data_IF_114140663267
#
_entry.id   IF_114140663267
#
_cell.length_a   1.000
_cell.length_b   1.000
_cell.length_c   1.000
_cell.angle_alpha   90.00
_cell.angle_beta   90.00
_cell.angle_gamma   90.00
#
_symmetry.space_group_name_H-M   'P 1'
#
loop_
_entity.id
_entity.type
_entity.pdbx_description
1 polymer ?
#
# COMPACT_ATOMS: atom_id res chain seq x y z
N UNK A 1 -1.50 23.59 3.27
CA UNK A 1 -2.24 22.32 2.70
C UNK A 1 -1.71 21.76 1.64
N UNK A 2 -1.24 22.52 0.59
CA UNK A 2 -1.15 21.95 -1.02
C UNK A 2 0.88 21.33 -0.53
N UNK A 3 1.16 20.95 -1.88
CA UNK A 3 2.33 20.14 -1.69
C UNK A 3 3.43 21.09 -2.01
N UNK A 4 4.65 20.75 -1.81
CA UNK A 4 5.67 22.09 -2.68
C UNK A 4 5.10 21.98 -4.41
N UNK A 5 6.13 22.97 -5.22
CA UNK A 5 5.73 23.09 -6.72
C UNK A 5 6.54 21.63 -6.98
N UNK A 6 5.95 20.78 -7.70
CA UNK A 6 6.20 19.50 -8.59
C UNK A 6 7.33 20.26 -9.65
N UNK A 7 9.03 19.14 -10.06
CA UNK A 7 9.66 19.49 -11.04
C UNK A 7 9.53 17.76 -11.69
N UNK A 8 9.46 17.96 -13.56
CA UNK A 8 9.12 16.63 -14.41
C UNK A 8 10.34 17.02 -15.03
N UNK A 9 11.02 15.66 -15.56
CA UNK A 9 12.11 15.50 -16.48
C UNK A 9 11.20 15.14 -17.59
N UNK A 10 10.54 15.82 -18.04
CA UNK A 10 9.88 15.52 -19.69
C UNK A 10 10.83 15.60 -21.14
N UNK A 11 10.70 15.14 -22.05
CA UNK A 11 11.73 15.41 -23.02
C UNK A 11 12.11 16.39 -23.28
N UNK A 12 11.07 17.29 -23.39
CA UNK A 12 11.60 18.88 -23.52
C UNK A 12 12.15 19.54 -22.30
N UNK A 13 11.94 19.25 -21.30
CA UNK A 13 12.93 19.70 -20.44
C UNK A 13 14.74 18.70 -20.34
N UNK A 14 14.58 18.04 -20.80
CA UNK A 14 16.12 17.58 -21.10
C UNK A 14 16.76 18.30 -22.79
N UNK A 15 15.70 18.90 -23.44
CA UNK A 15 16.22 19.66 -25.04
C UNK A 15 16.56 20.66 -23.92
N UNK A 16 15.57 21.29 -23.22
CA UNK A 16 16.45 22.63 -22.61
C UNK A 16 17.52 22.33 -21.50
N UNK A 17 17.68 21.85 -20.63
CA UNK A 17 19.39 20.97 -20.14
C UNK A 17 19.76 21.39 -21.16
N UNK A 18 20.11 20.54 -22.37
CA UNK A 18 21.22 20.40 -22.94
C UNK A 18 21.92 21.37 -23.48
N UNK A 19 20.55 22.31 -23.73
CA UNK A 19 21.04 23.75 -24.54
C UNK A 19 21.28 24.85 -23.40
N UNK A 20 21.08 24.27 -21.97
CA UNK A 20 21.59 25.34 -21.01
C UNK A 20 23.42 24.70 -20.52
N UNK A 21 23.81 24.22 -21.25
CA UNK A 21 24.89 23.13 -21.15
C UNK A 21 25.31 22.06 -20.12
N UNK A 22 23.62 21.40 -20.03
CA UNK A 22 24.75 19.77 -19.20
C UNK A 22 24.72 19.59 -20.35
N UNK A 23 25.79 18.12 -19.84
CA UNK A 23 26.41 16.56 -20.85
C UNK A 23 25.26 16.05 -21.53
N UNK A 24 24.98 15.70 -22.59
CA UNK A 24 24.10 14.33 -22.98
C UNK A 24 24.47 13.39 -22.12
N UNK A 25 25.61 12.95 -22.22
CA UNK A 25 26.32 12.05 -21.18
C UNK A 25 25.59 12.15 -19.53
N UNK A 26 25.43 12.96 -19.19
CA UNK A 26 24.90 12.99 -17.77
C UNK A 26 23.43 13.30 -18.51
N UNK A 27 22.67 13.34 -18.76
CA UNK A 27 20.48 13.44 -19.11
C UNK A 27 20.78 12.00 -19.13
N UNK A 28 21.39 11.23 -19.92
CA UNK A 28 21.32 9.85 -20.57
C UNK A 28 21.30 8.74 -19.01
N UNK A 29 21.67 9.31 -18.28
CA UNK A 29 22.02 8.69 -16.93
C UNK A 29 20.49 9.08 -16.29
N UNK A 30 19.78 9.66 -16.60
CA UNK A 30 18.47 10.19 -16.08
C UNK A 30 17.23 9.65 -16.19
N UNK A 31 17.22 8.35 -17.14
CA UNK A 31 16.10 7.65 -18.01
C UNK A 31 14.86 7.24 -16.88
N UNK A 32 15.48 6.68 -15.43
CA UNK A 32 14.94 5.70 -14.47
C UNK A 32 14.17 6.90 -13.71
N UNK A 33 14.96 8.48 -14.01
CA UNK A 33 13.81 9.26 -13.16
C UNK A 33 12.85 10.71 -13.77
N UNK A 34 13.21 10.14 -15.34
CA UNK A 34 12.19 11.11 -15.96
C UNK A 34 10.62 10.71 -16.49
N UNK A 35 9.62 11.74 -16.17
CA UNK A 35 8.75 11.15 -16.38
C UNK A 35 8.05 11.23 -15.38
N UNK A 36 8.79 11.55 -14.12
CA UNK A 36 8.70 11.53 -12.68
C UNK A 36 8.05 12.95 -11.90
N UNK A 37 7.08 13.22 -11.46
CA UNK A 37 7.08 14.03 -10.63
C UNK A 37 7.45 14.47 -9.06
N UNK A 38 8.32 15.09 -8.76
CA UNK A 38 9.00 15.43 -7.77
C UNK A 38 8.93 16.80 -6.71
N UNK A 39 7.90 16.57 -5.78
CA UNK A 39 7.64 17.42 -5.40
C UNK A 39 8.76 18.41 -4.38
N UNK A 40 9.14 19.36 -4.94
CA UNK A 40 9.94 20.19 -4.28
C UNK A 40 11.51 19.99 -4.37
N UNK A 41 12.26 21.16 -4.10
CA UNK A 41 13.59 20.75 -5.12
C UNK A 41 14.86 19.30 -4.24
N UNK A 42 14.32 19.77 -3.15
CA UNK A 42 14.67 18.50 -2.47
C UNK A 42 14.53 17.26 -2.90
N UNK A 43 13.70 16.89 -3.15
CA UNK A 43 13.16 15.41 -3.39
C UNK A 43 13.62 15.31 -4.93
N UNK A 44 13.64 16.60 -5.53
CA UNK A 44 14.33 16.42 -7.13
C UNK A 44 15.91 15.58 -6.96
N UNK A 45 16.32 16.68 -6.36
CA UNK A 45 17.98 16.55 -6.37
C UNK A 45 18.28 15.21 -5.85
N UNK A 46 17.09 14.20 -4.72
CA UNK A 46 17.12 13.26 -4.21
C UNK A 46 17.33 12.32 -5.36
N UNK A 47 16.33 12.30 -6.22
CA UNK A 47 16.16 11.66 -7.42
C UNK A 47 17.29 11.41 -8.17
N UNK A 48 17.82 12.87 -8.73
CA UNK A 48 19.00 12.56 -9.29
C UNK A 48 20.41 11.78 -8.77
N UNK A 49 20.68 12.02 -7.64
CA UNK A 49 21.23 11.23 -6.42
C UNK A 49 20.95 9.82 -7.26
N UNK A 50 20.02 9.05 -7.11
CA UNK A 50 20.24 7.92 -7.27
C UNK A 50 20.40 7.40 -8.97
N UNK A 51 20.70 8.47 -9.97
CA UNK A 51 20.95 8.09 -11.29
C UNK A 51 22.53 8.48 -11.84
N UNK A 52 22.88 9.89 -10.74
CA UNK A 52 24.05 10.63 -11.17
C UNK A 52 24.83 10.09 -9.98
N UNK A 53 26.01 10.37 -10.38
CA UNK A 53 27.11 10.49 -8.60
C UNK A 53 26.98 11.64 -8.84
N UNK A 54 27.26 12.18 -7.04
CA UNK A 54 27.25 13.43 -6.61
C UNK A 54 27.93 14.64 -7.01
N UNK A 55 29.26 14.20 -7.85
CA UNK A 55 29.62 15.38 -8.58
C UNK A 55 29.00 15.70 -9.24
N UNK A 56 28.03 15.13 -10.95
CA UNK A 56 27.37 15.30 -11.33
C UNK A 56 25.82 16.14 -11.02
N UNK A 57 25.65 15.57 -9.85
CA UNK A 57 24.63 16.36 -9.19
C UNK A 57 25.24 18.07 -8.48
N UNK A 58 26.09 17.94 -8.00
CA UNK A 58 26.74 19.60 -8.00
C UNK A 58 26.55 20.07 -8.82
N UNK A 59 27.01 19.90 -10.49
CA UNK A 59 27.31 20.34 -11.24
C UNK A 59 26.04 21.00 -11.84
N UNK A 60 25.20 20.08 -12.49
CA UNK A 60 24.13 20.01 -13.40
C UNK A 60 22.94 20.03 -12.64
N UNK A 61 22.43 19.72 -11.06
CA UNK A 61 21.51 19.76 -10.59
C UNK A 61 20.56 21.42 -10.55
N UNK A 62 21.04 22.48 -10.38
CA UNK A 62 20.37 23.72 -10.55
C UNK A 62 20.02 23.98 -12.61
N UNK A 63 21.09 23.15 -13.24
CA UNK A 63 20.26 23.91 -14.63
C UNK A 63 19.54 23.02 -15.06
N UNK A 64 19.17 21.47 -14.51
CA UNK A 64 18.26 20.53 -14.94
C UNK A 64 16.62 21.04 -14.02
N UNK A 65 17.30 21.63 -13.02
CA UNK A 65 15.64 21.98 -12.41
C UNK A 65 14.98 23.10 -12.80
N UNK A 66 16.07 23.99 -13.10
CA UNK A 66 15.72 24.91 -14.43
C UNK A 66 14.93 24.39 -15.22
N UNK A 67 15.26 23.88 -15.81
CA UNK A 67 14.70 23.54 -16.95
C UNK A 67 13.60 22.16 -16.70
N UNK A 68 13.73 22.11 -15.77
CA UNK A 68 12.36 21.13 -15.25
C UNK A 68 10.66 22.02 -15.65
N UNK A 69 9.88 20.77 -16.15
CA UNK A 69 8.71 21.23 -16.26
C UNK A 69 7.98 21.57 -14.45
N UNK A 70 7.39 22.10 -14.31
CA UNK A 70 6.98 22.48 -12.97
C UNK A 70 5.12 22.03 -13.26
N UNK A 71 4.97 21.15 -12.08
CA UNK A 71 3.54 21.02 -11.95
C UNK A 71 3.24 21.90 -10.51
N UNK A 72 2.12 22.20 -10.74
CA UNK A 72 1.52 23.09 -9.81
C UNK A 72 0.85 22.37 -8.32
N UNK A 73 1.45 23.42 -7.55
CA UNK A 73 0.52 22.80 -5.83
C UNK A 73 -0.60 22.27 -5.79
N UNK A 74 -0.56 20.86 -5.61
CA UNK A 74 -1.76 19.85 -5.42
C UNK A 74 -2.08 19.52 -3.94
N UNK A 75 -3.47 19.41 -3.45
CA UNK A 75 -4.09 18.77 -2.57
C UNK A 75 -3.86 17.91 -2.24
N UNK A 76 -4.12 17.31 -3.36
CA UNK A 76 -4.18 15.04 -2.85
C UNK A 76 -3.02 14.75 -3.64
N UNK A 77 -1.67 15.44 -3.40
CA UNK A 77 -0.16 15.38 -3.61
C UNK A 77 -0.25 14.33 -2.34
N UNK A 78 0.74 13.29 -2.47
CA UNK A 78 1.21 12.44 -1.69
C UNK A 78 2.24 13.48 -0.33
N UNK A 79 2.95 14.10 -0.97
CA UNK A 79 3.86 14.85 -0.71
C UNK A 79 3.03 16.17 0.05
N UNK A 80 1.54 16.08 -0.03
CA UNK A 80 0.89 17.59 0.49
C UNK A 80 1.06 17.19 1.95
N UNK A 81 1.21 18.22 2.98
CA UNK A 81 0.23 18.48 4.25
C UNK A 81 -1.22 17.77 4.51
N UNK A 82 -1.73 17.85 3.78
CA UNK A 82 -3.14 17.39 3.66
C UNK A 82 -2.92 15.89 4.06
N UNK A 83 -2.54 15.67 3.05
CA UNK A 83 -2.38 13.71 2.72
C UNK A 83 -1.70 13.67 3.73
N UNK A 84 -0.35 13.96 4.05
CA UNK A 84 0.11 13.07 5.47
C UNK A 84 0.01 13.20 6.28
N UNK A 85 -1.48 14.30 6.78
CA UNK A 85 -2.53 14.64 8.01
C UNK A 85 -3.62 13.84 7.66
N UNK A 86 -3.67 12.79 6.56
CA UNK A 86 -5.44 12.57 6.50
C UNK A 86 -5.38 11.43 7.60
N UNK A 87 -4.59 10.58 8.12
CA UNK A 87 -4.75 9.65 9.33
C UNK A 87 -5.34 10.45 10.48
N UNK A 88 -3.95 11.08 11.01
CA UNK A 88 -4.92 12.25 12.10
C UNK A 88 -6.13 12.60 12.09
N UNK A 89 -6.15 13.39 10.94
CA UNK A 89 -7.47 13.98 11.03
C UNK A 89 -8.99 13.21 10.56
N UNK A 90 -8.89 11.88 10.21
CA UNK A 90 -9.75 10.96 10.34
C UNK A 90 -10.25 10.32 11.60
N UNK A 91 -8.82 10.81 12.40
CA UNK A 91 -9.05 9.90 14.42
C UNK A 91 -9.78 11.15 14.99
N UNK A 92 -9.55 12.94 14.21
CA UNK A 92 -10.33 14.29 14.59
C UNK A 92 -11.88 13.69 14.30
N UNK A 93 -12.18 13.05 13.39
CA UNK A 93 -13.66 13.25 12.35
C UNK A 93 -14.32 12.07 13.10
N UNK A 94 -13.43 10.89 13.87
CA UNK A 94 -14.32 10.19 14.25
C UNK A 94 -14.16 10.44 16.60
N UNK A 95 -12.92 10.86 16.60
CA UNK A 95 -13.26 11.34 18.22
C UNK A 95 -14.03 12.20 18.21
N UNK A 96 -14.20 13.40 17.55
CA UNK A 96 -15.01 14.33 18.20
C UNK A 96 -16.70 14.26 18.30
N UNK A 97 -17.11 13.39 17.01
CA UNK A 97 -18.31 13.37 17.35
C UNK A 97 -18.68 12.11 18.49
N UNK A 98 -17.53 11.21 18.48
CA UNK A 98 -17.93 10.15 19.86
C UNK A 98 -17.81 10.91 21.13
N UNK A 99 -16.97 11.66 21.33
CA UNK A 99 -17.37 12.10 22.57
C UNK A 99 -18.54 13.31 22.72
N UNK A 100 -19.07 13.95 21.73
CA UNK A 100 -20.18 14.48 21.82
C UNK A 100 -21.15 13.96 22.06
N UNK A 101 -21.73 12.80 21.58
CA UNK A 101 -22.21 11.76 21.79
C UNK A 101 -22.04 11.00 23.04
N UNK A 102 -21.35 10.58 23.64
CA UNK A 102 -21.13 10.23 24.78
C UNK A 102 -21.68 11.27 25.87
N UNK A 103 -21.29 12.19 25.52
CA UNK A 103 -21.83 13.12 26.42
C UNK A 103 -23.53 13.32 26.44
N UNK A 104 -23.62 13.78 25.55
CA UNK A 104 -25.33 13.79 25.04
C UNK A 104 -26.06 12.11 25.86
N UNK A 105 -25.45 10.76 24.88
CA UNK A 105 -25.80 10.13 25.84
C UNK A 105 -25.62 9.37 27.60
N UNK A 106 -24.90 10.26 27.98
CA UNK A 106 -24.47 9.76 29.06
C UNK A 106 -23.75 8.77 29.63
N UNK A 107 -23.25 8.25 28.95
CA UNK A 107 -21.90 7.30 28.48
C UNK A 107 -20.64 7.86 28.79
N UNK A 108 -20.24 9.01 29.11
CA UNK A 108 -19.01 9.58 29.24
C UNK A 108 -19.59 11.00 30.33
N UNK A 109 -19.11 10.74 31.59
CA UNK A 109 -19.01 11.85 32.56
C UNK A 109 -18.13 13.12 32.37
N UNK A 110 -16.89 12.85 32.19
CA UNK A 110 -15.70 13.66 31.98
C UNK A 110 -14.68 13.01 31.28
N UNK A 111 -13.99 14.16 31.16
CA UNK A 111 -12.71 14.04 30.45
C UNK A 111 -11.88 12.34 30.68
N UNK A 112 -11.78 12.36 32.10
CA UNK A 112 -11.35 10.82 32.20
C UNK A 112 -12.03 10.09 31.81
N UNK A 113 -13.02 9.64 31.33
CA UNK A 113 -13.91 8.58 30.80
C UNK A 113 -13.28 8.71 29.49
N UNK A 114 -12.81 9.60 28.87
CA UNK A 114 -12.56 9.49 27.08
C UNK A 114 -11.22 9.35 27.50
N UNK A 115 -10.23 9.63 28.68
CA UNK A 115 -8.54 9.08 28.30
C UNK A 115 -9.17 7.46 28.26
N UNK A 116 -9.67 6.98 29.65
CA UNK A 116 -9.72 5.82 30.27
C UNK A 116 -10.38 4.93 28.67
N UNK A 117 -10.96 5.21 27.71
CA UNK A 117 -11.58 4.41 26.69
C UNK A 117 -10.43 5.07 25.88
N UNK A 118 -9.87 5.95 25.63
CA UNK A 118 -8.30 5.68 24.78
C UNK A 118 -7.88 4.65 25.08
N UNK A 119 -7.41 4.65 26.49
CA UNK A 119 -6.16 3.61 27.10
C UNK A 119 -6.82 1.97 27.24
N UNK A 120 -8.08 1.76 27.06
CA UNK A 120 -8.62 0.69 27.38
C UNK A 120 -8.18 0.57 25.19
N UNK A 121 -8.51 1.20 24.78
CA UNK A 121 -8.41 0.44 23.38
C UNK A 121 -6.59 0.55 22.80
N UNK A 122 -6.06 1.31 23.41
CA UNK A 122 -4.71 0.82 23.40
C UNK A 122 -4.03 -0.44 23.78
N UNK A 123 -4.26 -0.89 25.24
CA UNK A 123 -3.99 -1.74 25.92
C UNK A 123 -4.39 -3.08 24.93
N UNK A 124 -5.96 -3.47 23.80
CA UNK A 124 -5.95 -4.37 22.98
C UNK A 124 -4.68 -4.23 22.12
N UNK A 125 -4.00 -3.35 21.69
CA UNK A 125 -3.44 -2.90 20.25
C UNK A 125 -1.72 -3.74 21.02
N UNK A 126 -1.90 -4.04 21.72
CA UNK A 126 -0.50 -5.01 23.19
C UNK A 126 0.23 -6.13 22.21
N UNK A 127 -0.75 -6.96 21.67
CA UNK A 127 -0.29 -7.47 20.49
C UNK A 127 0.38 -7.25 19.12
N UNK A 128 -0.50 -6.30 18.55
CA UNK A 128 -0.12 -5.50 17.54
C UNK A 128 1.22 -4.67 17.82
N UNK A 129 1.49 -4.36 18.69
CA UNK A 129 3.24 -3.24 19.11
C UNK A 129 4.13 -4.38 18.49
N UNK A 130 4.35 -5.48 19.66
CA UNK A 130 4.86 -6.88 19.27
C UNK A 130 5.30 -6.93 17.99
N UNK A 131 4.08 -7.35 17.44
CA UNK A 131 4.34 -8.21 15.74
C UNK A 131 5.10 -6.78 15.03
N UNK A 132 4.64 -5.67 15.04
CA UNK A 132 5.15 -4.50 14.33
C UNK A 132 6.39 -4.36 14.99
N UNK A 133 6.74 -4.58 15.80
CA UNK A 133 8.41 -4.58 16.70
C UNK A 133 9.34 -5.55 15.80
N UNK A 134 8.99 -6.88 15.86
CA UNK A 134 9.70 -7.72 15.63
C UNK A 134 9.55 -7.83 13.37
N UNK A 135 8.30 -7.15 13.01
CA UNK A 135 8.39 -7.10 11.31
C UNK A 135 9.18 -6.33 11.39
N UNK A 136 9.68 -4.57 11.87
CA UNK A 136 10.23 -3.75 11.56
C UNK A 136 11.69 -4.10 11.90
N UNK A 137 11.82 -5.08 12.51
CA UNK A 137 13.22 -5.66 12.32
C UNK A 137 13.78 -6.42 11.63
N UNK A 138 12.41 -7.48 10.86
CA UNK A 138 12.72 -8.37 9.90
C UNK A 138 12.88 -7.75 8.83
N UNK A 139 12.51 -6.40 8.41
CA UNK A 139 12.33 -5.73 7.18
C UNK A 139 13.51 -4.72 7.26
N UNK A 140 14.04 -4.64 8.25
CA UNK A 140 15.23 -3.67 8.47
C UNK A 140 16.15 -5.02 8.22
N UNK A 141 16.69 -6.28 8.78
CA UNK A 141 17.83 -6.79 8.22
C UNK A 141 17.31 -7.51 7.15
N UNK A 142 15.95 -7.89 6.42
CA UNK A 142 15.74 -8.72 4.97
C UNK A 142 16.18 -7.50 3.90
N UNK A 143 16.64 -6.42 3.85
CA UNK A 143 16.69 -5.29 3.57
C UNK A 143 18.44 -4.92 3.49
N UNK A 144 18.73 -4.96 4.54
CA UNK A 144 20.55 -4.85 4.63
C UNK A 144 20.88 -6.30 4.18
N UNK A 145 20.50 -7.30 4.35
CA UNK A 145 20.96 -8.54 3.64
C UNK A 145 21.02 -8.64 2.16
N UNK A 146 20.17 -7.74 1.40
CA UNK A 146 20.09 -7.66 -0.04
C UNK A 146 18.89 -9.29 -0.63
N UNK A 147 19.07 -9.85 0.22
CA UNK A 147 18.22 -11.08 0.30
C UNK A 147 16.63 -10.86 -0.40
N UNK A 148 15.91 -9.28 -0.15
CA UNK A 148 14.75 -8.95 -0.11
C UNK A 148 14.63 -8.45 -2.51
N UNK A 149 15.71 -7.64 -2.05
CA UNK A 149 16.38 -7.37 -3.33
C UNK A 149 16.53 -8.69 -4.31
N UNK A 150 17.28 -9.79 -4.23
CA UNK A 150 17.71 -10.82 -4.78
C UNK A 150 15.92 -11.51 -5.07
N UNK A 151 15.43 -11.90 -4.22
CA UNK A 151 13.88 -12.13 -4.04
C UNK A 151 13.40 -11.77 -4.75
N UNK A 152 12.92 -10.63 -4.81
CA UNK A 152 12.18 -9.61 -5.43
C UNK A 152 12.41 -9.48 -7.45
N UNK A 153 14.12 -9.74 -7.29
CA UNK A 153 14.50 -9.86 -8.82
C UNK A 153 13.86 -11.07 -9.48
N UNK A 154 14.77 -12.94 -9.10
CA UNK A 154 14.42 -13.77 -9.20
C UNK A 154 12.98 -14.00 -9.33
N UNK A 155 11.75 -13.66 -8.60
CA UNK A 155 10.52 -13.51 -8.99
C UNK A 155 9.82 -13.34 -9.92
N UNK A 156 10.51 -11.31 -10.21
CA UNK A 156 10.27 -10.90 -11.20
C UNK A 156 10.31 -11.40 -12.42
N UNK A 157 12.06 -11.70 -12.85
CA UNK A 157 12.20 -13.27 -13.61
C UNK A 157 11.50 -14.02 -13.99
N UNK A 158 11.10 -14.59 -13.48
CA UNK A 158 10.18 -15.41 -13.27
C UNK A 158 8.79 -15.53 -13.76
N UNK A 159 8.04 -14.52 -13.50
CA UNK A 159 6.68 -13.95 -13.58
C UNK A 159 6.97 -13.13 -15.21
N UNK A 160 8.01 -12.78 -15.67
CA UNK A 160 8.46 -12.12 -16.70
C UNK A 160 8.52 -13.31 -17.86
N UNK A 161 9.10 -14.25 -17.56
CA UNK A 161 9.57 -15.70 -18.17
C UNK A 161 8.19 -16.32 -18.51
N UNK A 162 6.80 -16.12 -17.60
CA UNK A 162 5.67 -16.30 -18.28
C UNK A 162 5.25 -15.98 -19.23
N UNK A 163 5.55 -14.85 -19.29
CA UNK A 163 5.18 -13.54 -20.36
C UNK A 163 3.27 -13.31 -20.16
N UNK A 164 2.99 -13.60 -18.99
CA UNK A 164 1.37 -13.30 -18.52
C UNK A 164 1.03 -11.87 -18.53
N UNK A 165 0.08 -11.10 -19.21
CA UNK A 165 -0.64 -9.95 -18.54
C UNK A 165 -0.29 -9.29 -17.49
N UNK A 166 -0.33 -8.22 -17.09
CA UNK A 166 -0.39 -7.83 -15.72
C UNK A 166 -1.49 -7.87 -14.74
N UNK A 167 -2.68 -8.18 -15.19
CA UNK A 167 -4.05 -8.55 -14.55
C UNK A 167 -4.12 -9.82 -14.05
N UNK A 168 -3.69 -10.89 -15.45
CA UNK A 168 -3.57 -12.09 -15.18
C UNK A 168 -2.42 -12.46 -13.70
N UNK A 169 -1.50 -11.97 -13.68
CA UNK A 169 -0.62 -11.72 -12.20
C UNK A 169 -1.11 -11.65 -11.26
N UNK A 170 -2.10 -10.40 -11.60
CA UNK A 170 -2.94 -9.66 -10.34
C UNK A 170 -3.86 -10.79 -9.73
N UNK A 171 -4.16 -11.54 -10.31
CA UNK A 171 -5.20 -12.66 -10.31
C UNK A 171 -4.53 -13.90 -9.02
N UNK A 172 -3.24 -14.31 -9.88
CA UNK A 172 -2.55 -15.01 -9.38
C UNK A 172 -2.14 -14.82 -7.62
N UNK A 173 -1.82 -13.27 -8.11
CA UNK A 173 -1.68 -12.62 -6.10
C UNK A 173 -2.52 -13.16 -5.58
N UNK A 174 -3.86 -12.50 -5.62
CA UNK A 174 -5.13 -13.10 -5.05
C UNK A 174 -5.03 -14.05 -4.98
N UNK A 175 -5.46 -15.34 -5.77
CA UNK A 175 -4.99 -16.73 -5.13
C UNK A 175 -4.12 -17.05 -4.44
N UNK A 176 -3.12 -16.48 -4.43
CA UNK A 176 -1.94 -16.52 -2.99
C UNK A 176 -1.95 -16.36 -1.65
N UNK A 177 -2.67 -15.12 -1.82
CA UNK A 177 -2.93 -14.15 -0.65
C UNK A 177 -4.35 -14.93 0.19
N UNK A 178 -5.22 -15.26 -0.05
CA UNK A 178 -6.61 -16.48 -0.21
C UNK A 178 -5.80 -17.42 0.63
N UNK A 179 -5.20 -18.32 -0.15
CA UNK A 179 -4.23 -19.37 0.60
C UNK A 179 -3.47 -19.32 1.33
N UNK A 180 -2.80 -18.12 1.66
CA UNK A 180 -2.20 -17.69 2.92
C UNK A 180 -3.11 -17.18 4.00
N UNK A 181 -4.29 -16.32 3.61
CA UNK A 181 -5.02 -16.57 4.98
C UNK A 181 -6.14 -17.28 5.24
N UNK A 182 -5.70 -18.83 4.68
CA UNK A 182 -6.12 -20.08 5.21
C UNK A 182 -5.11 -20.10 6.36
N UNK A 183 -4.03 -19.97 6.43
CA UNK A 183 -3.33 -20.59 7.46
C UNK A 183 -3.12 -19.24 8.93
N UNK A 184 -2.90 -18.10 7.90
CA UNK A 184 -2.45 -16.96 9.27
C UNK A 184 -3.60 -15.74 9.24
N UNK A 185 -4.67 -15.94 9.98
CA UNK A 185 -5.79 -15.29 10.45
C UNK A 185 -5.16 -13.67 10.23
N UNK A 186 -4.39 -13.24 10.70
CA UNK A 186 -3.55 -12.10 10.76
C UNK A 186 -3.58 -11.08 9.47
N UNK A 187 -4.15 -9.89 9.03
CA UNK A 187 -4.14 -9.24 8.14
C UNK A 187 -2.86 -8.44 8.09
N UNK A 188 -2.26 -7.58 9.42
CA UNK A 188 -1.46 -7.27 9.55
C UNK A 188 -0.21 -7.61 9.44
N UNK A 189 0.11 -9.34 10.28
CA UNK A 189 1.36 -10.07 10.09
C UNK A 189 1.05 -10.51 8.68
N UNK A 190 0.07 -11.20 7.99
CA UNK A 190 0.41 -11.98 6.60
C UNK A 190 1.20 -10.31 5.67
N UNK A 191 0.49 -9.31 6.08
CA UNK A 191 1.27 -8.24 5.13
C UNK A 191 2.41 -7.97 4.96
N UNK A 192 2.92 -7.90 6.72
CA UNK A 192 4.27 -7.18 7.30
C UNK A 192 5.19 -8.53 6.57
N UNK A 193 4.73 -9.58 6.26
CA UNK A 193 5.42 -10.72 5.79
C UNK A 193 5.60 -10.76 4.20
N UNK A 194 4.52 -10.71 3.51
CA UNK A 194 4.36 -10.70 2.19
C UNK A 194 4.78 -9.30 1.36
N UNK A 195 4.50 -7.96 1.76
CA UNK A 195 4.62 -6.63 1.50
C UNK A 195 5.99 -6.68 0.71
N UNK A 196 7.15 -6.40 1.83
CA UNK A 196 8.59 -6.40 1.47
C UNK A 196 9.12 -7.67 0.12
N UNK A 197 8.76 -8.31 0.18
CA UNK A 197 8.21 -9.58 -1.15
C UNK A 197 7.69 -9.05 -2.80
N UNK A 198 6.48 -9.14 -2.22
CA UNK A 198 5.78 -9.04 -3.42
C UNK A 198 5.70 -7.29 -3.72
N UNK A 199 5.92 -6.49 -3.17
CA UNK A 199 5.72 -4.79 -3.99
C UNK A 199 6.87 -4.58 -4.57
N UNK A 200 8.27 -4.92 -4.14
CA UNK A 200 9.19 -4.71 -4.98
C UNK A 200 9.45 -5.59 -6.15
N UNK A 201 8.79 -6.78 -6.34
CA UNK A 201 8.71 -7.87 -7.69
C UNK A 201 7.74 -7.63 -8.73
N UNK A 202 6.42 -6.77 -7.86
CA UNK A 202 5.49 -6.13 -9.19
C UNK A 202 6.07 -5.10 -9.71
N UNK A 203 6.52 -3.97 -8.94
CA UNK A 203 7.11 -2.98 -9.29
C UNK A 203 7.57 -3.17 -10.35
N UNK A 204 8.56 -4.29 -10.69
CA UNK A 204 9.67 -4.79 -11.55
C UNK A 204 8.81 -4.74 -12.95
N UNK A 205 7.75 -5.39 -12.77
CA UNK A 205 6.67 -6.10 -13.63
C UNK A 205 6.12 -4.86 -14.15
N UNK A 206 6.08 -3.62 -13.81
CA UNK A 206 5.55 -2.31 -14.12
C UNK A 206 4.54 -2.11 -13.36
N UNK A 207 3.63 -2.71 -12.46
CA UNK A 207 2.46 -3.00 -11.65
C UNK A 207 2.83 -1.96 -10.43
N UNK A 208 2.07 -1.28 -9.99
CA UNK A 208 2.12 -0.46 -8.74
C UNK A 208 2.00 -1.18 -7.60
N UNK A 209 2.45 -0.30 -6.45
CA UNK A 209 2.43 -1.13 -4.96
C UNK A 209 0.72 -0.34 -4.12
N UNK A 210 0.25 0.01 -5.02
CA UNK A 210 -1.10 0.26 -4.83
C UNK A 210 -2.49 -0.77 -5.66
N UNK A 211 -2.05 -1.27 -6.29
CA UNK A 211 -2.46 -2.43 -7.15
C UNK A 211 -2.27 -3.59 -6.14
N UNK A 212 -0.77 -4.01 -6.28
CA UNK A 212 -0.52 -5.32 -4.70
C UNK A 212 -1.06 -5.17 -3.73
N UNK A 213 -1.24 -3.70 -3.27
CA UNK A 213 -2.49 -3.37 -2.03
C UNK A 213 -3.43 -4.03 -1.98
N UNK A 214 -4.07 -3.62 -3.06
CA UNK A 214 -5.42 -3.86 -3.02
C UNK A 214 -5.81 -5.26 -3.53
N UNK A 215 -4.57 -5.82 -4.48
CA UNK A 215 -4.97 -7.51 -4.53
C UNK A 215 -4.87 -8.36 -3.33
N UNK A 216 -4.13 -8.02 -2.40
CA UNK A 216 -3.91 -8.48 -1.07
C UNK A 216 -5.25 -8.32 -0.05
N UNK A 217 -5.70 -6.88 -0.39
CA UNK A 217 -6.74 -7.04 0.69
C UNK A 217 -7.62 -7.46 0.38
N UNK A 218 -8.39 -7.54 -1.00
CA UNK A 218 -9.38 -8.82 -2.04
C UNK A 218 -9.25 -10.03 -1.48
N UNK A 219 -7.85 -10.92 -1.37
CA UNK A 219 -7.93 -11.80 -0.93
C UNK A 219 -7.44 -12.57 0.56
N UNK A 220 -7.24 -11.69 1.28
CA UNK A 220 -7.35 -11.30 2.87
C UNK A 220 -8.85 -11.53 3.49
N UNK A 221 -9.67 -10.84 2.48
CA UNK A 221 -11.13 -11.07 3.11
C UNK A 221 -11.97 -12.22 2.76
N UNK A 222 -11.33 -12.48 1.14
CA UNK A 222 -12.24 -13.13 0.78
C UNK A 222 -12.21 -14.55 1.25
N UNK A 223 -11.74 -15.32 2.09
CA UNK A 223 -11.28 -16.34 2.90
C UNK A 223 -10.98 -16.36 4.16
N UNK A 224 -11.52 -15.27 4.88
CA UNK A 224 -11.71 -15.18 6.24
C UNK A 224 -12.61 -16.27 6.76
N UNK A 225 -13.99 -15.77 6.07
CA UNK A 225 -15.16 -16.88 6.58
C UNK A 225 -15.10 -18.20 6.43
N UNK A 226 -14.38 -18.92 5.69
CA UNK A 226 -13.99 -20.37 5.50
C UNK A 226 -12.58 -20.33 6.28
N UNK A 227 -12.03 -19.60 7.29
CA UNK A 227 -10.77 -20.14 8.30
C UNK A 227 -11.21 -20.31 9.46
N UNK A 228 -10.63 -21.66 10.07
CA UNK A 228 -11.46 -21.60 11.36
C UNK A 228 -10.39 -21.75 12.23
N UNK A 229 -9.23 -21.11 11.83
CA UNK A 229 -8.02 -20.47 12.72
C UNK A 229 -7.82 -18.71 12.66
N UNK A 230 -9.36 -18.35 12.72
CA UNK A 230 -9.74 -16.89 12.49
C UNK A 230 -9.99 -17.06 14.21
N UNK A 231 -9.49 -16.15 15.05
CA UNK A 231 -9.87 -16.00 16.45
C UNK A 231 -11.55 -15.73 16.88
N UNK A 232 -12.18 -15.36 15.98
CA UNK A 232 -13.38 -15.19 16.16
C UNK A 232 -14.65 -16.60 15.35
N UNK A 233 -13.95 -17.32 14.94
CA UNK A 233 -14.63 -18.26 14.67
C UNK A 233 -15.28 -19.48 15.78
N UNK A 234 -14.66 -19.49 16.55
CA UNK A 234 -15.26 -20.28 18.16
C UNK A 234 -16.44 -19.87 17.88
N UNK A 235 -16.47 -18.18 18.66
CA UNK A 235 -17.16 -16.99 18.50
C UNK A 235 -19.11 -17.12 18.14
N UNK A 236 -18.41 -17.69 16.40
CA UNK A 236 -19.32 -17.87 15.15
C UNK A 236 -20.40 -19.10 15.08
N UNK A 237 -19.51 -20.34 15.63
CA UNK A 237 -20.01 -21.41 16.00
C UNK A 237 -21.18 -21.07 17.08
N UNK A 238 -20.73 -20.89 18.27
CA UNK A 238 -21.58 -20.64 19.70
C UNK A 238 -22.95 -19.90 18.83
N UNK A 239 -23.36 -19.00 18.45
CA UNK A 239 -23.75 -18.08 17.74
C UNK A 239 -24.67 -19.20 16.82
N UNK A 240 -23.86 -19.90 16.21
CA UNK A 240 -24.62 -20.69 15.26
C UNK A 240 -26.13 -21.89 15.84
N UNK A 241 -24.96 -22.39 16.81
CA UNK A 241 -25.18 -23.39 17.64
C UNK A 241 -26.59 -23.11 18.62
N UNK A 242 -26.81 -21.85 18.95
CA UNK A 242 -28.51 -21.14 19.51
C UNK A 242 -29.35 -21.68 18.74
N UNK A 243 -28.93 -21.50 17.30
CA UNK A 243 -30.17 -21.90 16.39
C UNK A 243 -30.57 -23.31 15.86
N UNK A 244 -29.53 -23.66 15.79
CA UNK A 244 -29.21 -25.02 14.99
C UNK A 244 -27.86 -26.04 15.71
N UNK A 245 -28.25 -26.59 16.71
CA UNK A 245 -27.48 -27.61 17.76
C UNK A 245 -26.66 -28.41 17.22
N UNK A 246 -26.64 -29.35 16.09
CA UNK A 246 -25.89 -29.72 15.53
C UNK A 246 -24.96 -28.81 14.57
N UNK A 247 -25.07 -27.58 14.41
CA UNK A 247 -23.84 -26.97 13.49
C UNK A 247 -22.10 -27.45 14.44
N UNK A 248 -21.46 -28.08 13.50
CA UNK A 248 -19.78 -28.31 13.60
C UNK A 248 -18.77 -26.86 12.81
N UNK A 249 -17.79 -27.08 13.25
CA UNK A 249 -16.83 -26.19 12.39
C UNK A 249 -16.95 -26.68 11.26
N UNK A 250 -17.15 -27.87 10.03
CA UNK A 250 -16.80 -28.37 9.06
C UNK A 250 -18.68 -27.82 8.51
N UNK A 251 -19.83 -27.95 9.02
CA UNK A 251 -20.87 -27.20 8.79
C UNK A 251 -21.07 -26.26 8.67
N UNK A 252 -19.98 -25.05 9.27
CA UNK A 252 -19.89 -23.82 9.35
C UNK A 252 -19.43 -23.65 7.71
N UNK A 253 -17.92 -23.84 7.67
CA UNK A 253 -17.00 -23.46 6.85
C UNK A 253 -17.75 -23.95 5.46
N UNK A 254 -18.54 -25.11 5.55
CA UNK A 254 -19.13 -25.99 4.34
C UNK A 254 -20.26 -24.72 3.71
N UNK A 255 -20.68 -24.17 5.07
CA UNK A 255 -21.86 -23.35 4.34
C UNK A 255 -21.52 -22.20 3.90
N UNK A 256 -20.24 -21.60 4.55
CA UNK A 256 -19.59 -20.24 4.21
C UNK A 256 -18.96 -20.50 3.08
N UNK A 257 -18.78 -21.79 2.55
CA UNK A 257 -17.77 -21.83 1.34
C UNK A 257 -18.39 -20.80 -0.11
N UNK A 258 -19.56 -21.47 -0.39
CA UNK A 258 -20.36 -20.43 -1.45
C UNK A 258 -20.15 -19.35 -1.43
N UNK A 259 -20.23 -18.33 -0.67
CA UNK A 259 -20.03 -17.32 0.05
C UNK A 259 -18.60 -16.63 -0.71
N UNK A 260 -17.62 -17.50 0.17
CA UNK A 260 -15.95 -17.05 -0.09
C UNK A 260 -15.95 -16.96 -1.13
N UNK A 261 -16.49 -18.61 -2.24
CA UNK A 261 -16.28 -18.48 -3.50
C UNK A 261 -16.87 -17.03 -4.41
N UNK A 262 -18.37 -16.69 -4.16
CA UNK A 262 -18.84 -15.50 -4.67
C UNK A 262 -18.44 -14.25 -4.47
N UNK A 263 -17.93 -13.96 -3.45
CA UNK A 263 -16.90 -12.88 -2.71
C UNK A 263 -15.41 -12.51 -3.52
N UNK A 264 -14.77 -14.14 -3.69
CA UNK A 264 -13.49 -13.96 -4.16
C UNK A 264 -14.12 -13.47 -5.90
N UNK A 265 -14.59 -14.09 -6.28
CA UNK A 265 -15.10 -14.21 -8.08
C UNK A 265 -15.33 -12.35 -8.35
N UNK A 266 -16.61 -12.04 -7.76
CA UNK A 266 -16.82 -10.64 -7.52
C UNK A 266 -15.98 -9.19 -7.43
N UNK A 267 -15.34 -9.90 -6.78
CA UNK A 267 -14.52 -8.57 -5.87
C UNK A 267 -13.27 -8.63 -7.54
N UNK A 268 -12.59 -9.83 -7.72
CA UNK A 268 -11.82 -10.26 -8.57
C UNK A 268 -12.17 -9.29 -9.95
N UNK A 269 -13.37 -9.69 -10.61
CA UNK A 269 -14.22 -9.21 -11.58
C UNK A 269 -14.10 -7.52 -11.21
N UNK A 270 -14.51 -7.11 -10.40
CA UNK A 270 -14.73 -5.68 -9.94
C UNK A 270 -13.42 -4.85 -10.20
N UNK A 271 -12.04 -5.29 -9.33
CA UNK A 271 -10.78 -5.00 -9.76
C UNK A 271 -10.22 -4.61 -10.97
N UNK A 272 -10.50 -5.82 -12.06
CA UNK A 272 -10.51 -5.93 -13.33
C UNK A 272 -10.81 -4.89 -14.31
N UNK A 273 -12.59 -4.75 -13.50
CA UNK A 273 -13.31 -4.20 -14.50
C UNK A 273 -12.65 -2.58 -14.21
N UNK A 274 -12.48 -2.14 -12.89
CA UNK A 274 -11.98 -0.86 -12.66
C UNK A 274 -10.57 -0.52 -13.24
N UNK A 275 -9.70 -1.40 -13.26
CA UNK A 275 -8.73 -1.67 -13.98
C UNK A 275 -8.95 -1.17 -15.74
N UNK A 276 -9.70 -1.66 -16.36
CA UNK A 276 -10.01 -1.72 -17.72
C UNK A 276 -10.77 -0.53 -18.12
N UNK A 277 -11.26 0.04 -16.94
CA UNK A 277 -11.81 1.53 -17.21
C UNK A 277 -11.23 2.18 -16.78
N UNK A 278 -9.37 2.43 -16.72
CA UNK A 278 -8.70 3.21 -16.14
C UNK A 278 -9.20 4.00 -14.82
N UNK A 279 -10.19 3.32 -14.33
CA UNK A 279 -10.64 4.41 -12.71
C UNK A 279 -9.92 4.36 -11.37
N UNK A 280 -9.06 5.50 -11.26
CA UNK A 280 -7.70 5.29 -10.40
C UNK A 280 -8.69 4.63 -8.81
N UNK A 281 -7.16 3.29 -8.44
CA UNK A 281 -8.10 3.42 -7.30
C UNK A 281 -8.22 4.20 -5.90
N UNK A 282 -7.54 5.04 -5.89
CA UNK A 282 -7.41 6.25 -5.28
C UNK A 282 -6.87 7.61 -5.61
N UNK A 283 -7.03 8.53 -4.92
CA UNK A 283 -6.01 9.49 -5.09
C UNK A 283 -4.76 9.24 -5.56
N UNK A 284 -3.94 9.51 -6.83
CA UNK A 284 -2.90 9.33 -7.28
C UNK A 284 -2.33 7.89 -7.08
N UNK A 285 -3.43 6.86 -7.44
CA UNK A 285 -2.72 5.66 -7.15
C UNK A 285 -3.06 4.85 -8.50
N UNK A 286 -2.03 5.04 -9.70
CA UNK A 286 -1.28 4.58 -10.97
C UNK A 286 -1.88 2.60 -10.74
N UNK A 287 -2.34 2.30 -11.66
CA UNK A 287 -1.99 1.06 -11.85
C UNK A 287 -0.49 0.41 -12.52
N UNK A 288 0.01 1.33 -12.77
CA UNK A 288 1.11 1.05 -13.64
C UNK A 288 1.87 1.62 -12.50
N UNK A 289 3.64 0.86 -12.34
CA UNK A 289 4.53 1.83 -11.74
C UNK A 289 6.02 1.19 -13.43
N UNK A 290 6.40 3.06 -13.05
CA UNK A 290 7.44 2.94 -14.18
C UNK A 290 9.00 2.41 -13.79
#
# INVERSE_FOLDING_TARGET
>A
MRSPVGYKLTSVSIEKAESAGVPADVLAKTKSVQDNVFFGKTAFDNALNTALSEEEVEEHSEAMLASAEQDPPQLTASASPLMQSIVPLIFLLFILPGIAYGYAAKSVDNHRDIIEGMSKSMSTMGYYIVLAFFAALFIAAFGQSNIGALLAIKGANFLRDLAMPGQVTVVGIILLSCLVNLVVGSASAKWALLAPIFVPMLMQLGISPEVTQAAYRIGDSSTNIITPLMPYFPLVVVFAKKYVRNTGIGTLVSLMLPYSIAFLITWVVFLLIFWALGIPLGLEAPYTYP
#
